data_IF_032182203754
#
_entry.id   IF_032182203754
#
_cell.length_a   1.000
_cell.length_b   1.000
_cell.length_c   1.000
_cell.angle_alpha   90.00
_cell.angle_beta   90.00
_cell.angle_gamma   90.00
#
_symmetry.space_group_name_H-M   'P 1'
#
loop_
_entity.id
_entity.type
_entity.pdbx_description
1 polymer ?
#
# COMPACT_ATOMS: atom_id res chain seq x y z
N UNK A 1 7.53 13.23 9.58
CA UNK A 1 8.41 14.47 8.65
C UNK A 1 7.18 14.83 7.48
N UNK A 2 7.23 14.56 6.77
CA UNK A 2 6.45 15.16 5.18
C UNK A 2 4.72 15.35 5.97
N UNK A 3 4.44 14.40 6.93
CA UNK A 3 2.78 15.38 7.18
C UNK A 3 2.89 16.97 8.17
N UNK A 4 3.96 16.56 8.87
CA UNK A 4 4.48 17.62 9.33
C UNK A 4 4.40 19.15 8.54
N UNK A 5 5.22 18.82 7.47
CA UNK A 5 5.63 19.73 6.87
C UNK A 5 4.81 20.38 5.80
N UNK A 6 3.62 19.32 5.59
CA UNK A 6 2.19 20.10 5.44
C UNK A 6 1.45 20.18 5.68
N UNK A 7 1.02 19.87 6.70
CA UNK A 7 0.28 20.82 8.19
C UNK A 7 0.81 22.45 8.07
N UNK A 8 2.12 22.31 8.05
CA UNK A 8 2.65 23.92 8.30
C UNK A 8 2.73 24.32 7.10
N UNK A 9 3.04 24.37 5.88
CA UNK A 9 1.94 24.73 4.56
C UNK A 9 0.91 25.02 4.74
N UNK A 10 -0.14 24.42 4.78
CA UNK A 10 -1.00 24.37 5.31
C UNK A 10 -1.88 25.62 6.04
N UNK A 11 -0.98 25.99 7.01
CA UNK A 11 -1.40 26.89 8.19
C UNK A 11 -0.96 28.26 7.73
N UNK A 12 0.10 28.20 7.20
CA UNK A 12 0.80 29.46 6.62
C UNK A 12 0.03 30.06 5.07
N UNK A 13 -0.39 28.95 4.65
CA UNK A 13 -1.40 29.64 2.91
C UNK A 13 -2.56 29.57 3.42
N UNK A 14 -2.89 29.35 4.57
CA UNK A 14 -4.63 29.45 4.95
C UNK A 14 -4.57 31.03 5.78
N UNK A 15 -3.22 31.19 6.70
CA UNK A 15 -3.22 32.24 6.97
C UNK A 15 -3.16 34.05 5.94
N UNK A 16 -2.07 33.27 5.00
CA UNK A 16 -2.16 34.37 3.56
C UNK A 16 -3.48 34.42 3.23
N UNK A 17 -4.11 33.30 2.96
CA UNK A 17 -5.34 33.69 2.36
C UNK A 17 -6.49 34.14 3.05
N UNK A 18 -6.40 34.36 4.27
CA UNK A 18 -7.47 34.55 5.24
C UNK A 18 -6.79 36.59 5.30
N UNK A 19 -5.45 36.99 5.41
CA UNK A 19 -5.44 38.28 5.06
C UNK A 19 -5.89 39.06 3.88
N UNK A 20 -5.73 38.24 2.98
CA UNK A 20 -6.04 38.17 1.38
C UNK A 20 -7.73 38.82 0.89
N UNK A 21 -8.28 38.01 1.51
CA UNK A 21 -9.59 37.56 1.50
C UNK A 21 -10.45 38.20 2.62
N UNK A 22 -10.32 38.38 3.58
CA UNK A 22 -11.03 38.63 4.64
C UNK A 22 -10.68 40.01 5.11
N UNK A 23 -11.03 41.32 5.21
CA UNK A 23 -10.89 42.38 5.78
C UNK A 23 -10.82 42.71 7.24
N UNK A 24 -11.99 42.11 7.61
CA UNK A 24 -11.90 41.79 9.23
C UNK A 24 -10.27 41.50 9.63
N UNK A 25 -9.88 40.34 8.95
CA UNK A 25 -8.20 40.01 9.67
C UNK A 25 -7.35 40.47 9.16
N UNK A 26 -7.01 41.97 8.03
CA UNK A 26 -6.47 42.99 8.06
C UNK A 26 -6.48 44.14 9.15
N UNK A 27 -7.38 43.90 9.90
CA UNK A 27 -8.46 45.19 10.51
C UNK A 27 -7.48 44.78 11.78
N UNK A 28 -7.45 43.64 12.55
CA UNK A 28 -7.25 42.83 13.71
C UNK A 28 -5.57 42.60 13.76
N UNK A 29 -4.77 42.54 12.33
CA UNK A 29 -3.61 42.57 12.35
C UNK A 29 -2.78 43.93 12.10
N UNK A 30 -3.41 44.60 11.62
CA UNK A 30 -2.77 46.17 11.77
C UNK A 30 -3.44 46.89 13.15
N UNK A 31 -4.09 46.56 14.15
CA UNK A 31 -4.42 46.91 15.16
C UNK A 31 -3.08 45.87 16.28
N UNK A 32 -2.82 44.88 16.36
CA UNK A 32 -1.91 43.89 17.05
C UNK A 32 -0.54 44.56 16.13
N UNK A 33 0.07 45.08 15.00
CA UNK A 33 0.92 45.86 15.27
C UNK A 33 1.03 46.43 15.57
N UNK A 34 0.10 47.95 15.78
CA UNK A 34 0.04 49.24 16.24
C UNK A 34 -0.08 49.12 17.48
N UNK A 35 -0.50 48.38 18.24
CA UNK A 35 -0.47 48.23 19.83
C UNK A 35 1.22 47.69 20.19
N UNK A 36 1.77 46.74 19.19
CA UNK A 36 3.05 46.13 19.54
C UNK A 36 3.97 47.22 19.23
N UNK A 37 4.04 48.30 18.08
CA UNK A 37 4.57 49.54 17.96
C UNK A 37 4.15 50.31 18.95
N UNK A 38 3.40 50.64 19.96
CA UNK A 38 3.01 51.63 20.61
C UNK A 38 3.38 50.80 22.53
N UNK A 39 3.72 49.56 22.49
CA UNK A 39 4.68 48.69 23.51
C UNK A 39 5.99 49.23 23.39
N UNK A 40 6.47 49.02 22.35
CA UNK A 40 7.94 49.85 22.28
C UNK A 40 8.46 51.23 22.36
N UNK A 41 7.58 51.78 21.84
CA UNK A 41 7.88 53.20 21.99
C UNK A 41 7.51 53.52 23.21
N UNK A 42 6.65 53.41 24.08
CA UNK A 42 6.41 53.66 25.76
C UNK A 42 8.09 53.30 26.25
N UNK A 43 8.29 51.98 25.65
CA UNK A 43 9.94 51.61 26.23
C UNK A 43 11.42 52.89 26.19
N UNK A 44 11.11 53.92 25.10
CA UNK A 44 12.06 54.51 24.49
C UNK A 44 12.10 55.92 24.15
N UNK A 45 10.78 56.71 24.87
CA UNK A 45 10.82 57.95 24.66
C UNK A 45 10.89 58.91 26.54
N UNK A 46 11.05 58.56 27.31
CA UNK A 46 11.62 59.90 28.02
C UNK A 46 12.26 60.27 27.05
N UNK A 47 12.76 62.00 26.42
CA UNK A 47 13.19 62.26 25.22
C UNK A 47 12.78 63.22 24.97
N UNK A 48 12.49 64.39 24.83
CA UNK A 48 12.14 65.78 23.87
C UNK A 48 10.51 65.86 23.22
N UNK A 49 10.09 67.03 23.95
CA UNK A 49 8.99 67.44 23.18
C UNK A 49 10.02 68.24 21.66
N UNK A 50 8.51 68.84 21.38
CA UNK A 50 7.85 69.87 19.88
C UNK A 50 8.09 69.61 18.33
N UNK A 51 7.05 70.12 18.04
CA UNK A 51 6.17 70.51 17.06
C UNK A 51 5.01 69.40 16.16
N UNK A 52 4.16 69.86 16.04
CA UNK A 52 2.56 70.95 15.11
C UNK A 52 3.44 70.83 13.89
N UNK A 53 2.86 69.93 12.87
CA UNK A 53 1.44 70.53 12.42
C UNK A 53 1.23 69.21 11.30
N UNK A 54 -0.41 69.33 11.23
CA UNK A 54 -0.85 69.46 9.20
C UNK A 54 -1.49 68.14 9.52
N UNK A 55 -2.92 68.54 9.15
CA UNK A 55 -3.86 68.51 7.89
C UNK A 55 -4.78 66.93 8.65
N UNK A 56 -6.04 67.16 8.81
CA UNK A 56 -7.67 67.05 8.32
C UNK A 56 -7.82 65.99 7.58
N UNK A 57 -8.72 65.09 7.66
CA UNK A 57 -9.63 64.92 7.52
C UNK A 57 -10.27 63.65 7.36
N UNK A 58 -10.80 63.27 8.45
CA UNK A 58 -11.76 61.99 8.24
C UNK A 58 -13.08 62.31 7.37
N UNK A 59 -13.50 61.26 7.05
CA UNK A 59 -15.43 61.04 7.19
C UNK A 59 -15.93 60.60 5.85
N UNK A 60 -16.47 60.02 5.13
CA UNK A 60 -17.31 59.35 4.33
C UNK A 60 -16.61 58.83 2.92
N UNK A 61 -16.31 58.24 2.45
CA UNK A 61 -17.37 57.18 1.36
C UNK A 61 -17.86 55.33 2.05
N UNK A 62 -18.71 55.61 2.68
CA UNK A 62 -19.75 54.41 2.31
C UNK A 62 -20.76 54.33 1.31
N UNK A 63 -20.81 53.22 0.20
CA UNK A 63 -21.78 53.58 -0.95
C UNK A 63 -20.91 53.09 -2.29
N UNK A 64 -19.66 52.95 -2.68
CA UNK A 64 -19.82 52.39 -3.79
C UNK A 64 -19.20 51.27 -3.75
N UNK A 65 -18.66 50.46 -2.62
CA UNK A 65 -17.89 49.26 -2.28
C UNK A 65 -18.81 48.10 -3.87
N UNK A 66 -19.78 47.96 -3.82
CA UNK A 66 -20.46 47.17 -4.34
C UNK A 66 -20.50 47.27 -5.97
N UNK A 67 -20.00 48.31 -6.62
CA UNK A 67 -19.83 48.26 -7.82
C UNK A 67 -18.56 48.31 -8.43
N UNK A 68 -17.10 48.44 -7.73
CA UNK A 68 -16.00 48.17 -7.72
C UNK A 68 -15.55 46.92 -7.77
N UNK A 69 -16.28 46.01 -7.05
CA UNK A 69 -15.85 44.72 -6.42
C UNK A 69 -15.90 43.93 -7.98
N UNK A 70 -16.97 43.97 -9.04
CA UNK A 70 -16.99 43.30 -9.87
C UNK A 70 -16.14 44.01 -11.29
N UNK A 71 -16.02 45.33 -11.07
CA UNK A 71 -14.29 46.05 -11.31
C UNK A 71 -13.01 45.30 -11.61
N UNK A 72 -12.76 45.47 -10.22
CA UNK A 72 -11.79 44.63 -9.65
C UNK A 72 -11.59 43.09 -9.54
N UNK A 73 -13.24 42.37 -9.61
CA UNK A 73 -12.82 41.10 -10.10
C UNK A 73 -12.04 40.64 -11.73
N UNK A 74 -13.55 41.65 -12.61
CA UNK A 74 -12.78 41.43 -14.15
C UNK A 74 -11.26 41.85 -13.97
N UNK A 75 -10.65 42.69 -13.63
CA UNK A 75 -9.63 43.24 -13.68
C UNK A 75 -8.48 42.73 -13.36
N UNK A 76 -8.27 41.82 -12.26
CA UNK A 76 -7.54 41.40 -11.69
C UNK A 76 -8.02 39.49 -11.55
N UNK A 77 -9.18 39.46 -12.54
CA UNK A 77 -9.52 37.60 -12.52
C UNK A 77 -8.21 36.54 -13.19
N UNK A 78 -7.13 37.35 -13.97
CA UNK A 78 -6.00 36.71 -14.23
C UNK A 78 -5.26 36.55 -13.22
N UNK A 79 -4.74 37.19 -11.98
CA UNK A 79 -4.67 36.95 -11.19
C UNK A 79 -4.84 36.39 -10.11
N UNK A 80 -6.05 36.23 -9.91
CA UNK A 80 -7.23 35.46 -8.87
C UNK A 80 -6.83 34.08 -9.63
N UNK A 81 -6.73 33.90 -10.83
CA UNK A 81 -7.10 32.28 -11.68
C UNK A 81 -5.84 31.88 -11.52
N UNK A 82 -4.46 32.61 -11.71
CA UNK A 82 -2.69 32.08 -11.02
C UNK A 82 -2.72 31.75 -9.86
N UNK A 83 -3.03 32.68 -8.82
CA UNK A 83 -3.15 31.81 -7.17
C UNK A 83 -4.03 30.71 -7.23
N UNK A 84 -5.33 30.31 -7.74
CA UNK A 84 -6.07 30.02 -7.29
C UNK A 84 -5.55 28.37 -8.12
N UNK A 85 -4.71 28.41 -9.20
CA UNK A 85 -4.21 27.44 -9.93
C UNK A 85 -2.80 26.90 -9.16
N UNK A 86 -2.19 27.66 -8.67
CA UNK A 86 -0.87 27.29 -8.12
C UNK A 86 -1.58 26.77 -6.90
N UNK A 87 -2.61 27.35 -5.87
CA UNK A 87 -2.71 26.75 -4.79
C UNK A 87 -3.11 25.43 -4.93
N UNK A 88 -4.32 25.57 -5.95
CA UNK A 88 -4.88 23.87 -6.57
C UNK A 88 -3.96 22.92 -7.35
N UNK A 89 -2.62 23.62 -7.80
CA UNK A 89 -2.09 22.74 -8.25
C UNK A 89 -1.48 21.45 -7.73
N UNK A 90 -0.58 21.45 -6.70
CA UNK A 90 -0.40 20.23 -5.28
C UNK A 90 -1.55 19.13 -5.43
N UNK A 91 -2.58 19.68 -4.86
CA UNK A 91 -3.85 18.80 -4.84
C UNK A 91 -4.24 17.89 -6.38
N UNK A 92 -4.31 19.05 -7.02
CA UNK A 92 -4.66 18.03 -8.86
C UNK A 92 -3.33 17.21 -8.99
N UNK A 93 -2.42 17.85 -8.47
CA UNK A 93 -1.12 16.91 -9.28
C UNK A 93 -0.80 15.83 -8.72
N UNK A 94 -1.13 15.95 -7.01
CA UNK A 94 -1.53 14.37 -6.16
C UNK A 94 -2.23 13.45 -6.63
N UNK A 95 -3.45 14.23 -7.37
CA UNK A 95 -4.86 13.28 -7.62
C UNK A 95 -4.16 12.53 -9.25
N UNK A 96 -3.94 13.65 -10.17
CA UNK A 96 -3.41 13.14 -10.96
C UNK A 96 -2.24 11.59 -10.95
N UNK A 97 -1.44 12.14 -10.17
CA UNK A 97 -0.58 11.47 -9.92
C UNK A 97 -0.80 10.14 -9.35
N UNK A 98 -1.93 10.16 -8.35
CA UNK A 98 -2.36 9.13 -7.99
C UNK A 98 -3.00 7.54 -8.75
N UNK A 99 -3.86 8.93 -9.99
CA UNK A 99 -4.36 7.87 -11.33
C UNK A 99 -3.09 6.84 -11.59
N UNK A 100 -2.24 7.25 -12.11
CA UNK A 100 -0.73 6.82 -12.42
C UNK A 100 -0.16 5.30 -11.35
N UNK A 101 -0.86 5.42 -10.01
CA UNK A 101 -0.15 4.28 -9.48
C UNK A 101 -1.01 3.35 -9.09
N UNK A 102 -2.43 3.48 -10.01
CA UNK A 102 -3.87 2.28 -9.59
C UNK A 102 -3.38 1.15 -10.74
N UNK A 103 -2.79 1.23 -11.34
CA UNK A 103 -2.63 0.23 -12.58
C UNK A 103 -1.12 -0.30 -13.32
N UNK A 104 -0.16 0.04 -12.01
CA UNK A 104 1.03 0.00 -12.40
C UNK A 104 1.73 -1.36 -11.13
N UNK A 105 1.08 -2.28 -11.54
CA UNK A 105 1.37 -3.78 -11.12
C UNK A 105 3.10 -3.65 -11.40
N UNK A 106 3.85 -2.82 -10.91
CA UNK A 106 5.34 -3.36 -11.19
C UNK A 106 5.54 -4.66 -11.10
N UNK A 107 5.51 -5.08 -11.94
CA UNK A 107 6.18 -6.35 -11.87
C UNK A 107 7.93 -6.42 -12.07
N UNK A 108 8.35 -5.69 -10.63
CA UNK A 108 9.72 -5.48 -10.99
C UNK A 108 10.05 -7.18 -10.97
N UNK A 109 10.31 -7.70 -12.19
CA UNK A 109 11.09 -8.91 -12.28
C UNK A 109 12.47 -8.33 -11.95
N UNK A 110 12.66 -8.74 -10.59
CA UNK A 110 13.63 -8.74 -9.51
C UNK A 110 14.68 -9.66 -10.41
N UNK A 111 15.34 -8.82 -10.53
CA UNK A 111 16.50 -9.50 -11.41
C UNK A 111 17.12 -10.52 -10.76
N UNK A 112 17.06 -11.98 -10.33
CA UNK A 112 17.28 -13.17 -9.01
C UNK A 112 19.12 -12.57 -9.26
N UNK A 113 19.19 -12.70 -7.88
CA UNK A 113 20.80 -12.68 -7.69
C UNK A 113 21.61 -13.34 -8.42
N UNK A 114 22.78 -13.02 -9.25
CA UNK A 114 23.51 -14.28 -9.83
C UNK A 114 23.65 -15.05 -9.48
N UNK A 115 23.71 -15.28 -8.24
CA UNK A 115 23.68 -16.23 -7.37
C UNK A 115 22.74 -17.47 -7.25
N UNK A 116 21.66 -16.82 -6.98
CA UNK A 116 19.84 -17.35 -7.60
C UNK A 116 19.73 -17.58 -9.05
N UNK A 117 20.04 -17.47 -9.65
CA UNK A 117 19.75 -16.90 -11.16
C UNK A 117 21.05 -18.72 -11.38
N UNK A 118 22.21 -18.83 -10.98
CA UNK A 118 23.22 -19.53 -10.94
C UNK A 118 22.58 -21.27 -10.22
N UNK A 119 22.11 -20.59 -8.83
CA UNK A 119 21.24 -22.56 -8.10
C UNK A 119 19.93 -22.88 -9.17
N UNK A 120 19.27 -21.96 -9.66
CA UNK A 120 18.03 -22.09 -10.51
C UNK A 120 18.69 -23.17 -11.62
N UNK A 121 19.47 -22.63 -12.44
CA UNK A 121 20.33 -23.36 -13.51
C UNK A 121 21.15 -24.67 -13.34
N UNK A 122 21.63 -24.76 -12.09
CA UNK A 122 22.53 -25.62 -11.91
C UNK A 122 22.73 -26.47 -11.08
N UNK A 123 21.57 -26.90 -10.21
CA UNK A 123 21.39 -27.47 -8.96
C UNK A 123 20.01 -27.96 -8.97
N UNK A 124 19.89 -29.28 -9.49
CA UNK A 124 18.35 -29.90 -9.60
C UNK A 124 17.95 -30.48 -8.57
N UNK A 125 17.37 -29.40 -7.29
CA UNK A 125 16.78 -29.63 -5.84
C UNK A 125 15.84 -30.92 -6.12
N UNK A 126 15.75 -31.56 -4.81
CA UNK A 126 15.11 -32.59 -4.63
C UNK A 126 14.23 -32.09 -3.90
N UNK A 127 12.52 -32.79 -4.03
CA UNK A 127 11.63 -32.15 -2.69
C UNK A 127 12.03 -33.23 -1.17
N UNK A 128 11.63 -32.48 -0.36
CA UNK A 128 11.76 -33.26 0.82
C UNK A 128 10.91 -34.40 1.08
N UNK A 129 11.23 -34.99 1.82
CA UNK A 129 10.19 -36.84 2.06
C UNK A 129 9.02 -36.46 2.02
N UNK A 130 8.14 -37.37 1.68
CA UNK A 130 6.78 -36.80 2.08
C UNK A 130 6.83 -36.93 3.82
N UNK A 131 5.45 -36.24 4.30
CA UNK A 131 5.65 -36.66 5.57
C UNK A 131 4.06 -37.46 6.08
N UNK A 132 4.29 -37.89 6.94
CA UNK A 132 3.15 -39.16 7.42
C UNK A 132 1.70 -38.30 7.51
N UNK A 133 0.41 -39.23 7.16
CA UNK A 133 -0.44 -38.08 6.54
C UNK A 133 -1.09 -37.79 8.44
N UNK A 134 -0.91 -38.53 9.30
CA UNK A 134 -1.28 -38.21 10.60
C UNK A 134 -0.94 -36.77 11.03
N UNK A 135 0.10 -36.21 10.62
CA UNK A 135 0.90 -34.57 11.06
C UNK A 135 -0.15 -33.51 10.31
N UNK A 136 -0.94 -34.04 9.36
CA UNK A 136 -1.75 -33.13 9.23
C UNK A 136 -3.60 -33.34 8.89
N UNK A 137 -3.49 -34.52 9.82
CA UNK A 137 -5.16 -34.57 10.93
C UNK A 137 -4.76 -34.46 11.78
N UNK A 138 -4.05 -33.78 12.48
CA UNK A 138 -4.09 -32.70 13.70
C UNK A 138 -5.09 -32.22 13.96
N UNK A 139 -6.02 -31.85 15.69
CA UNK A 139 -7.10 -30.91 15.65
C UNK A 139 -6.61 -29.70 15.56
N UNK A 140 -5.46 -29.35 15.59
CA UNK A 140 -5.13 -27.74 15.64
C UNK A 140 -4.63 -27.64 14.01
N UNK A 141 -4.53 -28.43 13.37
CA UNK A 141 -4.35 -28.23 11.50
C UNK A 141 -5.73 -28.34 11.00
N UNK A 142 -6.73 -28.96 11.98
CA UNK A 142 -7.98 -29.04 11.16
C UNK A 142 -8.70 -27.92 11.39
N UNK A 143 -8.63 -27.21 12.84
CA UNK A 143 -9.04 -25.96 13.04
C UNK A 143 -8.37 -24.57 12.41
N UNK A 144 -7.62 -24.40 11.82
CA UNK A 144 -7.07 -23.51 10.96
C UNK A 144 -7.25 -23.77 9.37
N UNK A 145 -7.11 -25.07 9.16
CA UNK A 145 -7.36 -25.33 7.59
C UNK A 145 -7.91 -26.80 7.02
N UNK A 146 -9.33 -26.59 7.72
CA UNK A 146 -10.37 -28.00 7.62
C UNK A 146 -10.50 -28.98 6.44
N UNK A 147 -9.98 -28.19 5.42
CA UNK A 147 -10.05 -28.87 3.84
C UNK A 147 -8.75 -29.37 3.88
N UNK A 148 -7.82 -29.87 4.42
CA UNK A 148 -6.39 -30.12 4.35
C UNK A 148 -5.87 -31.78 4.15
N UNK A 149 -6.65 -32.49 4.60
CA UNK A 149 -6.70 -34.21 4.38
C UNK A 149 -6.70 -34.19 2.64
N UNK A 150 -7.24 -33.78 2.10
CA UNK A 150 -7.48 -33.88 0.64
C UNK A 150 -6.60 -33.36 -0.28
N UNK A 151 -5.37 -32.30 0.55
CA UNK A 151 -4.86 -31.32 -0.53
C UNK A 151 -3.85 -32.27 -1.03
N UNK A 152 -3.92 -31.45 -2.36
CA UNK A 152 -2.34 -32.81 -3.06
C UNK A 152 -1.09 -31.48 -2.74
N UNK A 153 -0.17 -32.76 -2.08
CA UNK A 153 1.38 -32.56 -2.10
C UNK A 153 2.03 -32.55 -3.20
N UNK A 154 1.48 -33.21 -4.16
CA UNK A 154 2.68 -33.74 -5.36
C UNK A 154 3.57 -32.43 -5.99
N UNK A 155 4.35 -32.89 -5.66
CA UNK A 155 5.79 -31.80 -6.18
C UNK A 155 5.52 -32.02 -8.25
N UNK A 156 5.19 -33.06 -8.68
CA UNK A 156 5.16 -33.34 -9.70
C UNK A 156 4.29 -32.65 -10.92
N UNK A 157 3.23 -32.01 -10.35
CA UNK A 157 2.38 -31.40 -10.22
C UNK A 157 2.08 -30.23 -10.50
N UNK A 158 3.59 -29.45 -10.03
CA UNK A 158 3.87 -28.48 -9.88
C UNK A 158 4.69 -27.53 -11.35
N UNK A 159 4.73 -26.33 -11.93
CA UNK A 159 5.64 -26.05 -12.91
C UNK A 159 6.52 -26.45 -12.96
N UNK A 160 7.50 -26.53 -13.63
CA UNK A 160 9.19 -26.76 -13.09
C UNK A 160 9.65 -25.95 -12.82
N UNK A 161 9.17 -24.32 -13.27
CA UNK A 161 10.45 -23.09 -12.77
C UNK A 161 9.75 -22.71 -11.62
N UNK A 162 8.37 -23.04 -11.51
CA UNK A 162 8.03 -22.62 -9.87
C UNK A 162 8.30 -23.45 -9.03
N UNK A 163 8.29 -24.99 -8.91
CA UNK A 163 8.96 -25.89 -8.45
C UNK A 163 10.90 -25.74 -7.93
N UNK A 164 11.51 -25.63 -8.57
CA UNK A 164 12.68 -24.80 -8.39
C UNK A 164 13.05 -23.85 -8.02
N UNK A 165 12.26 -22.53 -7.76
CA UNK A 165 12.02 -21.90 -7.17
C UNK A 165 11.27 -21.79 -5.56
N UNK A 166 10.83 -22.84 -5.29
CA UNK A 166 10.26 -23.35 -4.25
C UNK A 166 11.18 -24.16 -3.56
N UNK A 167 11.58 -25.20 -4.24
CA UNK A 167 12.97 -26.15 -3.36
C UNK A 167 14.06 -24.80 -3.10
N UNK A 168 14.10 -23.62 -3.70
CA UNK A 168 15.22 -23.09 -3.21
C UNK A 168 14.74 -22.27 -1.81
N UNK A 169 13.86 -22.22 -2.14
CA UNK A 169 13.10 -21.04 -0.77
C UNK A 169 13.27 -22.50 0.76
N UNK A 170 12.88 -23.57 0.26
CA UNK A 170 12.92 -24.60 1.50
C UNK A 170 14.41 -24.58 1.70
N UNK A 171 15.20 -24.54 1.23
CA UNK A 171 17.03 -25.03 1.28
C UNK A 171 17.36 -23.41 2.07
N UNK A 172 17.05 -22.39 1.82
CA UNK A 172 17.35 -21.41 1.80
C UNK A 172 16.77 -21.30 3.54
N UNK A 173 15.34 -21.52 4.00
CA UNK A 173 14.61 -21.22 5.29
C UNK A 173 15.59 -22.27 6.21
N UNK A 174 15.74 -23.56 5.78
CA UNK A 174 16.16 -24.79 6.49
C UNK A 174 17.82 -24.50 6.87
N UNK A 175 18.57 -23.86 5.91
CA UNK A 175 20.01 -23.81 6.09
C UNK A 175 20.12 -22.79 6.64
N UNK A 176 19.91 -21.20 6.42
CA UNK A 176 19.96 -20.26 6.66
C UNK A 176 19.23 -19.51 8.23
N UNK A 177 17.66 -19.73 8.05
CA UNK A 177 16.67 -19.79 9.71
C UNK A 177 16.34 -20.65 10.92
N UNK A 178 17.00 -22.08 9.60
CA UNK A 178 16.54 -23.23 11.13
C UNK A 178 14.96 -23.64 10.83
N UNK A 179 14.43 -23.01 9.45
CA UNK A 179 12.85 -23.42 9.61
C UNK A 179 12.43 -24.80 8.78
N UNK A 180 12.04 -25.74 9.16
CA UNK A 180 11.81 -26.88 8.59
C UNK A 180 10.52 -26.65 7.74
N UNK A 181 10.45 -26.77 6.26
CA UNK A 181 9.16 -25.98 5.52
C UNK A 181 8.34 -27.23 5.36
N UNK A 182 7.08 -27.13 5.06
CA UNK A 182 6.11 -28.15 4.93
C UNK A 182 4.80 -27.69 3.75
N UNK A 183 4.84 -28.46 2.79
CA UNK A 183 3.84 -28.07 1.87
C UNK A 183 2.38 -28.69 2.53
N UNK A 184 1.83 -27.77 2.69
CA UNK A 184 0.33 -27.88 2.50
C UNK A 184 -0.69 -28.19 1.21
N UNK A 185 -0.06 -27.25 0.40
CA UNK A 185 -0.96 -27.77 -0.94
C UNK A 185 -0.40 -27.12 -2.25
N UNK A 186 -0.31 -28.21 -3.10
CA UNK A 186 0.17 -27.52 -4.59
C UNK A 186 -0.35 -27.35 -5.23
N UNK A 187 -0.69 -28.57 -6.34
CA UNK A 187 -1.79 -28.33 -7.04
C UNK A 187 -3.49 -28.64 -6.54
N UNK A 188 -3.97 -27.72 -7.26
CA UNK A 188 -5.61 -27.80 -6.79
C UNK A 188 -6.47 -28.45 -7.56
N UNK A 189 -7.21 -29.07 -8.31
CA UNK A 189 -8.19 -29.14 -9.23
C UNK A 189 -9.33 -28.41 -9.24
N UNK A 190 -9.89 -28.04 -10.31
CA UNK A 190 -11.02 -27.60 -10.50
C UNK A 190 -12.29 -27.78 -9.77
N UNK A 191 -12.72 -29.19 -9.66
CA UNK A 191 -13.20 -29.57 -9.02
C UNK A 191 -13.57 -29.29 -7.54
N UNK A 192 -12.51 -29.68 -6.53
CA UNK A 192 -11.69 -29.52 -5.32
C UNK A 192 -11.62 -28.04 -5.33
N UNK A 193 -11.77 -26.84 -5.65
CA UNK A 193 -11.51 -25.13 -6.49
C UNK A 193 -12.47 -25.28 -5.90
N UNK A 194 -13.78 -25.60 -6.78
CA UNK A 194 -15.57 -25.44 -6.97
C UNK A 194 -15.84 -25.95 -5.50
N UNK A 195 -15.70 -26.53 -4.74
CA UNK A 195 -15.91 -27.40 -3.60
C UNK A 195 -15.32 -26.35 -2.18
N UNK A 196 -14.36 -25.78 -2.18
CA UNK A 196 -13.83 -25.04 -1.43
C UNK A 196 -14.81 -23.43 -2.01
N UNK A 197 -14.66 -22.70 -2.99
CA UNK A 197 -15.59 -21.87 -3.46
C UNK A 197 -16.94 -21.92 -2.51
N UNK A 198 -17.73 -22.82 -2.18
CA UNK A 198 -19.09 -23.54 -1.64
C UNK A 198 -18.97 -22.98 -0.41
N UNK A 199 -17.50 -23.82 -0.16
CA UNK A 199 -17.70 -23.80 1.88
C UNK A 199 -17.77 -22.71 2.26
N UNK A 200 -16.75 -21.90 1.82
CA UNK A 200 -16.56 -20.04 1.77
C UNK A 200 -15.33 -20.43 2.98
N UNK A 201 -14.92 -19.12 3.37
CA UNK A 201 -13.66 -18.71 3.85
C UNK A 201 -12.70 -18.99 3.47
N UNK A 202 -12.23 -20.29 2.46
CA UNK A 202 -11.00 -20.85 1.97
C UNK A 202 -10.22 -19.77 0.86
N UNK A 203 -11.78 -19.33 -0.28
CA UNK A 203 -11.35 -18.69 -1.37
C UNK A 203 -12.87 -18.69 -2.08
N UNK A 204 -12.47 -17.20 -2.76
CA UNK A 204 -13.74 -16.81 -3.78
C UNK A 204 -13.14 -16.75 -4.90
N UNK A 205 -12.40 -17.66 -5.26
CA UNK A 205 -12.00 -17.97 -7.25
C UNK A 205 -12.94 -19.25 -6.96
N UNK A 206 -13.24 -18.94 -8.53
CA UNK A 206 -14.16 -20.40 -8.67
C UNK A 206 -13.09 -20.77 -9.25
N UNK A 207 -13.01 -22.50 -10.22
CA UNK A 207 -12.58 -23.07 -11.11
C UNK A 207 -11.95 -22.44 -12.10
N UNK A 208 -10.45 -22.64 -12.50
CA UNK A 208 -9.50 -21.59 -13.43
C UNK A 208 -9.49 -20.64 -12.98
N UNK A 209 -9.81 -19.99 -12.00
CA UNK A 209 -8.99 -18.51 -11.13
C UNK A 209 -8.24 -18.73 -10.43
N UNK A 210 -7.78 -19.85 -9.94
CA UNK A 210 -6.65 -20.01 -9.22
C UNK A 210 -5.50 -20.52 -9.82
N UNK A 211 -3.51 -19.91 -9.41
CA UNK A 211 -2.43 -20.44 -9.68
C UNK A 211 -2.13 -21.86 -9.30
N UNK A 212 -2.88 -22.00 -8.49
CA UNK A 212 -2.79 -23.57 -7.98
C UNK A 212 -3.73 -24.86 -8.73
N UNK A 213 -4.20 -24.35 -9.50
CA UNK A 213 -5.08 -24.98 -10.83
C UNK A 213 -3.79 -25.23 -11.61
N UNK A 214 -2.53 -24.75 -11.80
CA UNK A 214 -1.78 -24.41 -12.98
C UNK A 214 -0.54 -25.14 -12.58
N UNK A 215 -0.10 -25.49 -11.07
CA UNK A 215 0.60 -26.02 -10.44
C UNK A 215 1.93 -24.85 -10.44
N UNK A 216 0.93 -23.43 -10.30
CA UNK A 216 1.96 -21.94 -10.37
C UNK A 216 1.61 -21.24 -8.71
N UNK A 217 0.92 -21.74 -7.99
CA UNK A 217 1.01 -21.23 -6.60
C UNK A 217 0.67 -22.65 -5.52
N UNK A 218 1.56 -22.36 -4.33
CA UNK A 218 1.50 -23.46 -3.48
C UNK A 218 1.25 -22.58 -1.98
N UNK A 219 0.56 -23.47 -0.97
CA UNK A 219 0.16 -23.27 0.64
C UNK A 219 1.60 -23.94 1.45
N UNK A 220 2.12 -22.64 2.18
CA UNK A 220 3.05 -23.60 2.89
C UNK A 220 2.76 -23.13 4.60
N UNK A 221 3.67 -24.14 5.41
CA UNK A 221 3.58 -23.64 6.53
C UNK A 221 4.99 -24.31 7.18
N UNK A 222 5.07 -24.47 8.56
CA UNK A 222 6.81 -24.92 9.17
C UNK A 222 6.04 -26.15 10.25
N UNK A 223 7.23 -27.36 10.14
CA UNK A 223 7.31 -28.88 11.10
C UNK A 223 8.37 -27.95 12.37
N UNK A 224 7.73 -28.13 13.44
CA UNK A 224 7.94 -27.96 14.77
C UNK A 224 8.26 -29.19 15.62
N UNK A 225 9.07 -30.02 16.35
CA UNK A 225 8.85 -31.26 17.15
C UNK A 225 7.85 -32.21 16.43
N UNK A 226 8.15 -32.21 15.11
CA UNK A 226 7.25 -33.28 14.64
C UNK A 226 5.47 -32.84 14.46
N UNK A 227 5.42 -31.48 14.59
CA UNK A 227 4.17 -30.76 14.22
C UNK A 227 4.15 -30.02 13.37
N UNK A 228 2.96 -29.76 12.48
CA UNK A 228 2.97 -28.69 11.49
C UNK A 228 2.00 -27.46 12.04
N UNK A 229 2.99 -26.57 12.15
CA UNK A 229 2.50 -25.38 12.89
C UNK A 229 2.03 -24.45 11.58
N UNK A 230 0.74 -23.94 11.97
CA UNK A 230 0.18 -23.08 11.07
C UNK A 230 -0.13 -21.71 11.26
N UNK A 231 -0.68 -21.87 12.25
CA UNK A 231 -1.25 -20.22 12.69
C UNK A 231 -0.37 -19.30 12.74
N UNK A 232 -0.38 -18.35 12.05
CA UNK A 232 0.59 -16.64 12.40
C UNK A 232 0.16 -16.31 13.54
N UNK A 233 -0.75 -16.80 14.80
CA UNK A 233 -1.02 -16.29 16.28
C UNK A 233 0.03 -16.91 17.21
N UNK A 234 1.25 -17.90 16.68
CA UNK A 234 2.12 -18.22 16.94
C UNK A 234 3.19 -17.34 16.65
N UNK A 235 4.29 -16.51 17.38
CA UNK A 235 5.24 -15.04 17.46
C UNK A 235 6.05 -16.31 16.43
N UNK A 236 6.61 -17.80 16.65
CA UNK A 236 7.25 -18.14 16.14
C UNK A 236 6.89 -18.60 14.39
N UNK A 237 6.36 -19.10 14.54
CA UNK A 237 5.25 -19.30 13.02
C UNK A 237 5.26 -18.17 11.90
N UNK A 238 4.72 -16.62 13.19
CA UNK A 238 4.69 -15.44 12.10
C UNK A 238 5.85 -14.99 11.91
N UNK A 239 6.57 -15.33 12.78
CA UNK A 239 8.55 -14.86 12.43
C UNK A 239 9.06 -15.28 10.94
N UNK A 240 8.53 -16.91 11.19
CA UNK A 240 9.13 -17.77 10.37
C UNK A 240 8.37 -17.14 8.91
N UNK A 241 7.15 -17.10 8.81
CA UNK A 241 6.29 -16.10 7.39
C UNK A 241 6.79 -15.35 7.02
N UNK A 242 7.03 -14.13 7.94
CA UNK A 242 8.19 -13.23 7.49
C UNK A 242 9.67 -13.18 6.61
N UNK A 243 10.23 -14.66 6.80
CA UNK A 243 11.23 -14.89 6.83
C UNK A 243 11.14 -15.75 5.23
N UNK A 244 10.04 -16.73 4.94
CA UNK A 244 9.84 -17.42 4.15
C UNK A 244 8.86 -15.96 3.06
N UNK A 245 8.68 -15.29 3.77
CA UNK A 245 7.84 -14.31 2.72
C UNK A 245 8.89 -13.82 1.62
N UNK A 246 9.82 -13.23 2.73
CA UNK A 246 11.52 -12.44 2.01
C UNK A 246 12.23 -13.21 1.24
N UNK A 247 12.34 -13.94 1.37
CA UNK A 247 12.84 -15.49 0.85
C UNK A 247 12.31 -15.51 -0.66
N UNK A 248 10.84 -15.89 -0.64
CA UNK A 248 9.99 -16.48 -2.09
C UNK A 248 10.02 -15.31 -2.90
N UNK A 249 9.99 -14.01 -2.20
CA UNK A 249 10.02 -12.51 -2.84
C UNK A 249 12.01 -12.26 -3.52
N UNK A 250 13.05 -13.09 -2.92
CA UNK A 250 14.09 -12.71 -3.56
C UNK A 250 14.44 -13.76 -4.64
N UNK A 251 13.14 -14.93 -5.06
CA UNK A 251 13.64 -16.14 -6.19
C UNK A 251 12.50 -16.19 -7.02
N UNK A 252 11.66 -14.35 -6.90
CA UNK A 252 11.19 -14.17 -7.89
C UNK A 252 9.49 -14.65 -8.01
N UNK A 253 9.51 -15.37 -6.66
CA UNK A 253 8.02 -15.64 -6.68
C UNK A 253 7.05 -14.24 -5.65
N UNK A 254 5.38 -14.17 -5.85
CA UNK A 254 5.05 -13.01 -5.60
C UNK A 254 4.08 -13.48 -3.89
N UNK A 255 4.41 -13.19 -3.11
CA UNK A 255 3.90 -13.39 -1.68
C UNK A 255 2.79 -12.76 -1.50
N UNK A 256 1.75 -14.00 -0.91
CA UNK A 256 0.88 -13.50 -0.18
C UNK A 256 0.10 -12.34 0.93
N UNK A 257 1.57 -12.66 1.85
CA UNK A 257 1.48 -12.00 2.97
C UNK A 257 1.38 -10.51 2.80
N UNK A 258 2.33 -9.68 1.23
CA UNK A 258 1.69 -8.59 1.43
C UNK A 258 0.17 -8.19 0.71
N UNK A 259 -0.49 -9.20 0.81
CA UNK A 259 -1.64 -8.98 0.20
C UNK A 259 -2.65 -8.06 1.27
N UNK A 260 -4.26 -7.47 1.05
CA UNK A 260 -4.56 -6.76 2.08
C UNK A 260 -5.36 -7.93 2.94
N UNK A 261 -5.43 -9.25 2.54
CA UNK A 261 -5.85 -10.71 3.69
C UNK A 261 -4.54 -11.09 4.12
N UNK A 262 -3.93 -10.66 4.09
CA UNK A 262 -2.56 -11.55 4.31
C UNK A 262 -2.29 -12.64 4.22
N UNK A 263 -2.44 -13.53 3.18
CA UNK A 263 -2.36 -14.75 3.36
C UNK A 263 -0.76 -15.41 3.35
N UNK A 264 -0.22 -15.44 4.46
CA UNK A 264 1.55 -16.09 5.05
C UNK A 264 1.50 -17.08 4.44
N UNK A 265 0.89 -17.96 4.35
CA UNK A 265 1.45 -19.04 3.73
C UNK A 265 1.35 -19.11 1.96
N UNK A 266 1.03 -18.31 1.59
CA UNK A 266 0.58 -18.44 0.24
C UNK A 266 1.72 -17.81 -0.70
N UNK A 267 2.27 -18.22 -1.65
CA UNK A 267 3.11 -18.06 -2.58
C UNK A 267 2.46 -18.04 -4.67
N UNK A 268 2.85 -17.33 -5.69
CA UNK A 268 2.19 -17.20 -6.53
C UNK A 268 3.26 -17.77 -6.96
N UNK A 269 3.76 -17.71 -8.79
CA UNK A 269 4.37 -17.40 -9.81
C UNK A 269 3.97 -17.04 -10.72
N UNK A 270 4.36 -15.74 -10.94
CA UNK A 270 3.37 -15.07 -11.98
C UNK A 270 4.87 -15.55 -13.69
N UNK A 271 4.37 -16.09 -13.66
CA UNK A 271 5.03 -16.76 -15.29
C UNK A 271 5.56 -15.90 -16.83
N UNK A 272 6.26 -15.10 -16.69
CA UNK A 272 6.60 -14.53 -17.99
C UNK A 272 5.45 -14.96 -19.20
N UNK A 273 4.34 -14.37 -19.87
CA UNK A 273 3.53 -15.17 -20.42
C UNK A 273 2.45 -16.10 -20.30
N UNK A 274 2.33 -16.06 -19.14
CA UNK A 274 1.47 -16.51 -18.45
C UNK A 274 -0.19 -15.54 -18.21
N UNK A 275 -0.91 -16.02 -18.61
CA UNK A 275 -2.61 -15.08 -17.92
C UNK A 275 -3.44 -15.97 -17.37
N UNK A 276 -3.56 -15.63 -16.00
CA UNK A 276 -4.85 -16.44 -15.66
C UNK A 276 -6.16 -15.92 -15.78
N UNK A 277 -7.07 -16.95 -15.94
CA UNK A 277 -8.53 -16.65 -16.80
C UNK A 277 -9.38 -15.96 -16.22
N UNK A 278 -9.35 -14.57 -16.66
CA UNK A 278 -10.75 -13.96 -16.44
C UNK A 278 -12.01 -14.65 -16.41
N UNK A 279 -12.84 -14.18 -15.82
CA UNK A 279 -14.37 -14.32 -15.83
C UNK A 279 -15.11 -13.82 -17.36
N UNK A 280 -15.60 -14.75 -18.28
CA UNK A 280 -16.03 -13.89 -19.17
C UNK A 280 -17.30 -13.01 -18.68
N UNK A 281 -17.37 -11.97 -18.27
CA UNK A 281 -18.52 -11.22 -17.91
C UNK A 281 -18.88 -10.47 -19.09
N UNK A 282 -20.18 -11.42 -19.74
CA UNK A 282 -20.51 -11.00 -21.33
C UNK A 282 -21.06 -12.54 -21.95
N UNK A 283 -22.05 -13.19 -21.35
CA UNK A 283 -23.07 -13.68 -22.14
C UNK A 283 -24.56 -13.75 -20.94
N UNK A 284 -24.79 -12.33 -21.04
CA UNK A 284 -26.52 -12.69 -20.53
C UNK A 284 -26.86 -13.36 -21.80
N UNK A 285 -27.68 -14.58 -21.31
CA UNK A 285 -28.23 -15.31 -22.15
C UNK A 285 -29.62 -14.35 -22.80
N UNK A 286 -29.37 -14.21 -24.62
CA UNK A 286 -30.28 -14.26 -25.61
C UNK A 286 -31.16 -15.26 -25.63
N UNK A 287 -32.00 -15.85 -25.18
CA UNK A 287 -32.57 -16.73 -26.30
C UNK A 287 -33.94 -17.12 -25.36
#
# INVERSE_FOLDING_TARGET
MIAVALAAYFAVAVTVAALFLLPAARGAFVSAALALQRRMSRRTSQGMSHLRTGIDKSVRISHSALADTKKILIRRRLMILITAGILAAPPLIAIALRGRQLFQFDGDTRVPDEKIAALLNGEQLVPPPPLPPEVFETREVEQVRPALRDASRDWNLLDADFRTRLLLVYKIMREQYGYEMVLLEGYRSPDRQNRLAQLGGVTNAAAYQSYHQYGLAADNAFLRDGKVVISEKDPWAMHGYELYGQTAEQVGLVWGGRWKLMDFGHVEYHKPGFVLGRKNTGQTAGQ
#
